data_IF_756961875738
#
_entry.id   IF_756961875738
#
_cell.length_a   1.000
_cell.length_b   1.000
_cell.length_c   1.000
_cell.angle_alpha   90.00
_cell.angle_beta   90.00
_cell.angle_gamma   90.00
#
_symmetry.space_group_name_H-M   'P 1'
#
loop_
_entity.id
_entity.type
_entity.pdbx_description
1 polymer ?
#
# COMPACT_ATOMS: atom_id res chain seq x y z
N UNK A 1 -0.71 8.90 0.07
CA UNK A 1 -0.20 10.02 1.21
C UNK A 1 0.74 10.32 2.05
N UNK A 2 0.71 11.30 3.19
CA UNK A 2 1.42 11.66 3.66
C UNK A 2 2.57 10.44 4.62
N UNK A 3 3.32 10.13 4.63
CA UNK A 3 4.53 9.42 5.37
C UNK A 3 4.58 8.43 4.67
N UNK A 4 4.47 8.20 3.09
CA UNK A 4 4.62 7.02 2.47
C UNK A 4 6.12 6.35 2.42
N UNK A 5 6.36 5.26 2.00
CA UNK A 5 7.60 4.66 1.78
C UNK A 5 7.35 4.43 0.08
N UNK A 6 8.17 4.71 -1.02
CA UNK A 6 8.64 4.36 -2.04
C UNK A 6 9.54 3.29 -2.19
N UNK A 7 9.46 2.66 -3.11
CA UNK A 7 10.39 1.47 -3.66
C UNK A 7 11.85 2.33 -4.25
N UNK A 8 13.08 1.76 -3.27
CA UNK A 8 14.29 2.11 -3.98
C UNK A 8 14.29 1.22 -5.00
N UNK A 9 15.49 1.83 -5.77
CA UNK A 9 16.74 1.50 -7.50
C UNK A 9 15.69 0.44 -8.30
N UNK A 10 14.15 1.21 -8.24
CA UNK A 10 13.13 1.13 -9.18
C UNK A 10 12.71 1.86 -9.94
N UNK A 11 11.66 2.21 -10.88
CA UNK A 11 11.11 2.72 -11.41
C UNK A 11 9.74 3.16 -10.34
N UNK A 12 9.65 4.57 -10.33
CA UNK A 12 8.71 5.24 -9.42
C UNK A 12 7.30 5.61 -10.02
N UNK A 13 6.12 5.05 -10.55
CA UNK A 13 4.80 5.28 -10.99
C UNK A 13 3.95 5.86 -10.03
N UNK A 14 3.89 6.98 -10.51
CA UNK A 14 3.05 8.21 -10.04
C UNK A 14 1.68 8.58 -10.84
N UNK A 15 0.21 8.00 -10.28
CA UNK A 15 -1.01 7.61 -11.19
C UNK A 15 -1.76 8.68 -10.28
N UNK A 16 -2.76 9.31 -11.40
CA UNK A 16 -4.14 9.89 -10.95
C UNK A 16 -5.19 10.01 -12.06
N UNK A 17 -6.53 10.83 -11.27
CA UNK A 17 -7.57 11.34 -12.25
C UNK A 17 -7.39 12.84 -12.51
N UNK A 18 -7.17 13.69 -13.62
CA UNK A 18 -7.70 14.20 -13.71
C UNK A 18 -8.85 15.23 -14.85
N UNK A 19 -8.82 16.26 -15.21
CA UNK A 19 -9.50 16.42 -16.42
C UNK A 19 -9.26 16.04 -17.66
N UNK A 20 -10.09 16.09 -18.67
CA UNK A 20 -9.51 15.33 -20.01
C UNK A 20 -8.50 16.45 -20.65
N UNK A 21 -7.61 15.58 -20.93
CA UNK A 21 -6.74 16.47 -21.39
C UNK A 21 -5.64 17.74 -20.56
N UNK A 22 -5.86 17.51 -19.40
CA UNK A 22 -5.61 18.23 -18.20
C UNK A 22 -3.60 17.82 -18.76
N UNK A 23 -2.83 18.90 -18.44
CA UNK A 23 -1.79 18.87 -18.50
C UNK A 23 -1.36 19.01 -16.75
N UNK A 24 -0.49 17.77 -16.15
CA UNK A 24 -0.05 17.54 -15.04
C UNK A 24 1.86 17.13 -15.04
N UNK A 25 1.70 18.25 -13.80
CA UNK A 25 3.00 17.84 -13.34
C UNK A 25 3.40 17.69 -11.88
N UNK A 26 4.59 16.21 -12.40
CA UNK A 26 5.12 15.35 -10.89
C UNK A 26 6.16 16.01 -10.67
N UNK A 27 6.52 16.58 -9.61
CA UNK A 27 7.79 16.91 -9.24
C UNK A 27 8.20 16.23 -7.90
N UNK A 28 9.06 15.31 -7.53
CA UNK A 28 10.01 14.44 -6.30
C UNK A 28 11.44 15.24 -6.39
N UNK A 29 11.97 15.09 -5.47
CA UNK A 29 13.50 15.21 -5.24
C UNK A 29 14.09 16.16 -6.29
N UNK A 30 14.68 15.81 -7.09
CA UNK A 30 15.34 16.39 -8.33
C UNK A 30 15.00 16.44 -9.59
N UNK A 31 13.49 15.31 -9.83
CA UNK A 31 12.94 14.80 -10.77
C UNK A 31 11.86 15.77 -10.81
N UNK A 32 11.55 16.19 -12.48
CA UNK A 32 10.35 16.83 -12.61
C UNK A 32 9.54 16.24 -14.12
N UNK A 33 8.24 15.36 -13.81
CA UNK A 33 7.44 14.91 -15.30
C UNK A 33 6.34 15.51 -15.27
N UNK A 34 5.91 15.62 -16.78
CA UNK A 34 4.71 15.88 -17.16
C UNK A 34 4.44 15.05 -17.96
N UNK A 35 2.81 14.99 -17.87
CA UNK A 35 1.80 14.38 -18.63
C UNK A 35 0.69 15.36 -18.91
N UNK A 36 0.14 14.10 -19.92
CA UNK A 36 -1.54 14.92 -20.06
C UNK A 36 -2.33 13.56 -19.97
N UNK A 37 -3.31 13.77 -18.85
CA UNK A 37 -4.35 13.25 -19.12
C UNK A 37 -5.05 12.67 -20.09
N UNK A 38 -5.26 11.36 -20.26
CA UNK A 38 -6.17 10.39 -21.26
C UNK A 38 -8.05 11.13 -21.61
N UNK A 39 -8.23 10.45 -22.88
CA UNK A 39 -10.10 11.51 -22.68
C UNK A 39 -10.55 10.32 -21.34
N UNK A 40 -10.05 9.43 -20.84
CA UNK A 40 -10.86 9.14 -19.30
C UNK A 40 -10.61 10.17 -18.23
N UNK A 41 -10.05 11.10 -18.44
CA UNK A 41 -8.94 11.77 -17.13
C UNK A 41 -8.02 10.66 -16.44
N UNK A 42 -7.52 9.60 -17.22
CA UNK A 42 -6.59 8.52 -16.39
C UNK A 42 -4.83 9.27 -16.62
N UNK A 43 -3.94 9.12 -15.97
CA UNK A 43 -2.54 10.25 -16.14
C UNK A 43 -1.56 8.86 -15.40
N UNK A 44 -0.49 8.84 -15.71
CA UNK A 44 0.56 7.97 -15.07
C UNK A 44 2.10 8.51 -15.59
N UNK A 45 2.46 8.97 -14.63
CA UNK A 45 4.23 9.46 -14.94
C UNK A 45 4.86 8.10 -14.58
N UNK A 46 6.11 7.77 -15.06
CA UNK A 46 7.73 6.79 -14.58
C UNK A 46 8.54 8.20 -14.23
N UNK A 47 8.73 8.31 -12.38
CA UNK A 47 9.94 8.66 -11.66
C UNK A 47 11.11 7.75 -12.35
N UNK A 48 12.30 8.18 -12.44
CA UNK A 48 13.46 7.62 -12.53
C UNK A 48 13.88 6.98 -11.09
N UNK A 49 14.38 5.67 -10.78
CA UNK A 49 14.83 5.17 -9.47
C UNK A 49 15.69 5.91 -8.74
N UNK A 50 15.43 6.03 -7.71
CA UNK A 50 15.72 6.83 -6.57
C UNK A 50 16.57 5.92 -5.06
N UNK A 51 17.23 6.26 -4.62
CA UNK A 51 18.33 5.30 -4.03
C UNK A 51 17.16 5.75 -2.49
N UNK A 52 17.73 5.06 -1.16
CA UNK A 52 17.27 5.08 0.06
C UNK A 52 17.57 6.41 0.70
N UNK A 53 16.56 7.24 1.06
CA UNK A 53 16.98 8.10 1.86
C UNK A 53 15.29 8.81 2.43
N UNK A 54 15.35 10.03 2.30
CA UNK A 54 14.21 11.07 2.86
C UNK A 54 14.27 12.10 4.09
N UNK A 55 13.49 12.68 4.40
CA UNK A 55 12.26 12.73 3.95
C UNK A 55 11.98 13.63 2.99
N UNK A 56 11.45 13.29 1.75
CA UNK A 56 10.41 14.13 0.54
C UNK A 56 9.88 14.75 0.69
N UNK A 57 9.30 15.75 -0.36
CA UNK A 57 8.22 15.84 -0.97
C UNK A 57 7.73 15.70 -2.30
N UNK A 58 6.87 15.02 -2.38
CA UNK A 58 6.01 14.34 -4.11
C UNK A 58 4.49 16.01 -3.93
N UNK A 59 5.04 16.57 -4.94
CA UNK A 59 3.93 17.36 -5.76
C UNK A 59 3.76 17.30 -7.02
N UNK A 60 2.45 17.06 -7.22
CA UNK A 60 1.41 16.80 -8.53
C UNK A 60 0.21 18.38 -8.44
N UNK A 61 1.05 19.02 -9.62
CA UNK A 61 0.22 20.11 -10.19
C UNK A 61 -0.42 19.72 -11.41
N UNK A 62 -1.89 20.09 -11.22
CA UNK A 62 -2.73 20.38 -12.18
C UNK A 62 -3.56 21.82 -12.20
N UNK A 63 -5.00 21.68 -12.59
CA UNK A 63 -5.70 22.79 -12.35
C UNK A 63 -5.70 22.81 -10.71
N UNK A 64 -5.54 21.84 -10.11
CA UNK A 64 -5.44 22.24 -8.84
C UNK A 64 -3.68 21.53 -8.09
N UNK A 65 -3.22 21.26 -6.81
CA UNK A 65 -1.96 21.24 -6.69
C UNK A 65 -2.25 20.46 -5.50
N UNK A 66 -1.48 19.29 -5.37
CA UNK A 66 -1.38 18.27 -4.25
C UNK A 66 -0.04 18.18 -3.62
N UNK A 67 0.29 18.47 -2.34
CA UNK A 67 1.40 18.08 -1.80
C UNK A 67 1.42 16.77 -0.86
N UNK A 68 2.21 16.08 -1.04
CA UNK A 68 2.52 15.05 -0.23
C UNK A 68 3.89 14.89 0.15
N UNK A 69 3.50 14.95 1.55
CA UNK A 69 4.83 15.57 2.49
C UNK A 69 5.32 14.07 3.29
N UNK A 70 6.84 14.00 4.09
CA UNK A 70 7.51 13.48 4.58
C UNK A 70 7.27 11.56 4.18
N UNK A 71 7.48 11.50 2.36
CA UNK A 71 8.09 11.02 1.69
C UNK A 71 9.37 10.47 2.17
N UNK A 72 9.61 8.85 2.34
CA UNK A 72 10.77 7.97 2.16
C UNK A 72 10.45 7.09 0.98
N UNK A 73 11.74 6.95 0.82
CA UNK A 73 12.29 5.61 -0.29
C UNK A 73 13.15 4.89 0.35
N UNK A 74 12.96 3.62 -0.05
CA UNK A 74 13.33 2.47 1.35
C UNK A 74 12.68 0.92 0.08
N UNK A 75 12.86 0.04 1.29
CA UNK A 75 12.36 -1.26 1.00
C UNK A 75 10.94 -1.01 1.42
N UNK A 76 9.92 -1.45 0.22
CA UNK A 76 8.72 -1.71 0.68
C UNK A 76 7.91 -3.47 0.63
N UNK A 77 7.33 -3.18 1.54
CA UNK A 77 7.11 -5.40 1.93
C UNK A 77 4.91 -5.23 1.93
N UNK A 78 5.00 -6.35 0.99
CA UNK A 78 3.53 -6.29 1.12
C UNK A 78 3.27 -7.91 2.41
N UNK A 79 2.31 -7.14 3.47
CA UNK A 79 2.27 -8.47 4.64
C UNK A 79 0.82 -8.67 4.17
N UNK A 80 0.56 -9.93 3.69
CA UNK A 80 -0.51 -10.07 3.12
C UNK A 80 -0.95 -11.77 3.91
N UNK A 81 -2.38 -12.25 3.77
CA UNK A 81 -2.75 -13.66 4.48
C UNK A 81 -3.52 -13.11 5.69
N UNK A 82 -4.38 -13.78 6.40
CA UNK A 82 -5.22 -14.17 7.82
C UNK A 82 -4.76 -14.07 8.60
N UNK A 83 -5.41 -14.45 10.13
CA UNK A 83 -5.05 -14.08 11.40
C UNK A 83 -3.24 -14.12 11.78
N UNK A 84 -2.57 -14.88 11.16
CA UNK A 84 -1.06 -14.45 12.11
C UNK A 84 -0.78 -13.33 11.43
N UNK A 85 -1.07 -13.18 9.91
CA UNK A 85 -0.40 -12.03 10.03
C UNK A 85 -1.29 -10.59 9.93
N UNK A 86 -2.51 -10.66 10.31
CA UNK A 86 -3.25 -9.61 10.77
C UNK A 86 -3.32 -9.50 12.76
N UNK A 87 -2.62 -10.81 12.97
CA UNK A 87 -2.12 -10.40 14.62
C UNK A 87 -1.15 -8.81 15.00
N UNK A 88 -1.97 -8.23 15.73
CA UNK A 88 -1.89 -7.17 16.37
C UNK A 88 -0.57 -6.93 17.49
N UNK A 89 0.28 -5.85 17.66
CA UNK A 89 1.20 -5.89 18.20
C UNK A 89 0.57 -5.77 19.91
N UNK A 90 -0.20 -5.33 19.71
CA UNK A 90 -0.76 -5.19 21.84
C UNK A 90 -1.35 -6.97 21.87
N UNK A 91 -1.38 -7.91 21.00
CA UNK A 91 -1.33 -9.27 21.45
C UNK A 91 -0.46 -10.11 21.42
N UNK A 92 0.57 -9.26 21.11
CA UNK A 92 2.42 -10.29 20.97
C UNK A 92 2.90 -10.27 22.95
N UNK A 93 3.64 -11.44 22.86
CA UNK A 93 4.53 -11.10 24.27
C UNK A 93 5.33 -10.19 24.69
N UNK A 94 5.33 -9.67 25.56
CA UNK A 94 5.65 -8.48 26.06
C UNK A 94 5.36 -7.45 24.85
N UNK A 95 4.02 -7.13 24.70
CA UNK A 95 3.70 -5.90 24.43
C UNK A 95 3.74 -4.51 24.81
N UNK A 96 3.38 -4.44 25.71
CA UNK A 96 3.23 -3.07 26.98
C UNK A 96 5.11 -2.49 26.90
N UNK A 97 5.97 -3.39 26.95
CA UNK A 97 7.58 -2.80 26.65
C UNK A 97 7.53 -2.56 25.54
N UNK A 98 7.19 -3.25 24.43
CA UNK A 98 7.45 -3.23 22.57
C UNK A 98 7.22 -1.91 22.71
N UNK A 99 5.98 -1.90 22.89
CA UNK A 99 5.25 -0.42 22.21
C UNK A 99 5.57 0.76 23.26
N UNK A 100 6.00 0.49 24.80
CA UNK A 100 6.64 1.52 24.98
C UNK A 100 8.03 2.44 24.69
N UNK A 101 8.82 1.22 24.31
CA UNK A 101 10.08 1.59 23.61
C UNK A 101 9.91 1.92 21.92
N UNK A 102 8.93 1.52 21.30
CA UNK A 102 8.48 2.01 19.81
C UNK A 102 9.00 4.10 19.69
N UNK A 103 10.06 4.17 18.78
CA UNK A 103 11.01 4.79 18.46
C UNK A 103 11.35 4.67 17.39
N UNK A 104 10.94 4.39 16.15
CA UNK A 104 11.38 3.80 14.56
C UNK A 104 10.78 5.12 13.26
N UNK A 105 11.35 5.99 13.20
CA UNK A 105 10.93 7.16 12.67
C UNK A 105 10.81 6.65 10.80
N UNK A 106 11.43 5.54 10.78
CA UNK A 106 12.06 4.98 9.62
C UNK A 106 11.37 3.85 9.18
N UNK A 107 10.25 3.28 9.58
CA UNK A 107 9.48 2.13 9.99
C UNK A 107 8.24 3.09 9.80
N UNK A 108 7.44 2.46 8.24
CA UNK A 108 6.02 2.87 8.20
C UNK A 108 5.16 2.08 7.91
N UNK A 109 3.96 2.06 8.62
CA UNK A 109 2.97 0.98 8.44
C UNK A 109 1.66 1.44 7.29
N UNK A 110 1.27 0.87 6.33
CA UNK A 110 0.25 1.18 5.63
C UNK A 110 -1.22 0.03 6.12
N UNK A 111 -1.94 0.42 6.77
CA UNK A 111 -3.05 -0.55 6.86
C UNK A 111 -4.09 0.36 5.92
N UNK A 112 -4.34 -0.93 4.63
CA UNK A 112 -5.04 -1.10 4.18
C UNK A 112 -6.70 -1.45 4.71
N UNK A 113 -7.76 -0.49 4.50
CA UNK A 113 -9.15 -1.06 4.72
C UNK A 113 -9.49 -2.27 4.10
N UNK A 114 -10.39 -3.30 5.00
CA UNK A 114 -10.85 -4.14 4.13
C UNK A 114 -12.00 -3.75 3.38
N UNK A 115 -12.24 -4.70 2.35
CA UNK A 115 -12.76 -4.70 1.43
C UNK A 115 -12.89 -5.63 0.54
N UNK A 116 -14.32 -6.31 0.02
CA UNK A 116 -14.45 -7.15 -1.04
C UNK A 116 -15.13 -6.28 -1.95
N UNK A 117 -14.53 -7.17 -3.21
CA UNK A 117 -15.02 -6.80 -4.39
C UNK A 117 -14.83 -8.78 -5.57
N UNK A 118 -16.24 -8.32 -6.30
CA UNK A 118 -16.04 -9.70 -7.40
C UNK A 118 -15.26 -9.00 -8.66
N UNK A 119 -14.92 -8.02 -8.77
CA UNK A 119 -13.84 -7.29 -9.98
C UNK A 119 -12.49 -6.80 -9.86
N UNK A 120 -11.25 -6.67 -9.98
CA UNK A 120 -10.10 -5.48 -9.65
C UNK A 120 -10.80 -4.08 -9.78
N UNK A 121 -10.36 -3.46 -8.59
CA UNK A 121 -10.02 -2.23 -8.22
C UNK A 121 -9.33 -1.50 -8.77
N UNK A 122 -9.28 -0.11 -8.82
CA UNK A 122 -8.04 0.75 -9.41
C UNK A 122 -7.79 1.33 -8.19
N UNK A 123 -8.71 1.64 -7.11
CA UNK A 123 -8.05 2.24 -6.11
C UNK A 123 -8.39 1.56 -4.91
N UNK A 124 -8.05 1.85 -3.67
CA UNK A 124 -8.23 1.16 -2.15
C UNK A 124 -9.43 1.98 -1.96
N UNK A 125 -10.46 1.23 -1.16
CA UNK A 125 -11.51 1.88 -0.01
C UNK A 125 -11.16 2.83 0.62
N UNK A 126 -9.82 2.73 1.71
CA UNK A 126 -9.43 3.69 2.30
C UNK A 126 -7.70 2.97 3.29
N UNK A 127 -7.29 3.91 3.69
CA UNK A 127 -5.90 3.65 3.90
C UNK A 127 -4.69 4.74 4.17
N UNK A 128 -4.01 4.40 5.23
CA UNK A 128 -2.87 5.64 5.44
C UNK A 128 -1.99 5.09 6.28
N UNK A 129 -0.59 5.49 5.98
CA UNK A 129 0.90 5.60 6.42
C UNK A 129 0.76 5.91 7.97
N UNK A 130 1.35 5.42 9.11
CA UNK A 130 1.82 6.07 9.94
C UNK A 130 3.14 5.26 10.39
N UNK A 131 3.82 6.06 11.63
CA UNK A 131 5.42 6.04 11.33
C UNK A 131 4.91 4.93 12.78
N UNK A 132 5.95 3.97 12.93
CA UNK A 132 5.91 2.98 13.89
C UNK A 132 6.76 3.66 15.67
N UNK A 133 6.02 4.32 15.91
CA UNK A 133 6.21 4.84 17.47
C UNK A 133 4.95 4.28 18.58
N UNK A 134 5.33 5.21 19.69
CA UNK A 134 4.27 4.55 20.72
C UNK A 134 2.95 4.82 20.52
N UNK A 135 2.27 5.63 19.72
CA UNK A 135 1.37 6.16 19.43
C UNK A 135 0.37 5.39 18.21
N UNK A 136 0.78 4.92 17.22
CA UNK A 136 0.45 4.34 16.40
C UNK A 136 1.05 2.45 16.39
N UNK A 137 1.51 2.44 16.81
CA UNK A 137 2.30 0.71 16.85
C UNK A 137 1.65 -0.69 17.52
N UNK A 138 0.22 0.34 18.30
CA UNK A 138 -0.46 -0.87 19.09
C UNK A 138 -1.26 -1.58 17.79
N UNK A 139 -1.79 -1.03 16.78
CA UNK A 139 -2.63 -1.75 15.69
C UNK A 139 -1.87 -2.48 14.31
N UNK A 140 0.31 -2.20 14.08
CA UNK A 140 -0.10 -2.90 13.51
C UNK A 140 0.47 -3.94 13.28
N UNK A 141 1.00 -5.04 12.09
CA UNK A 141 0.72 -5.93 12.35
C UNK A 141 2.07 -6.72 12.69
N UNK A 142 1.89 -7.39 13.59
CA UNK A 142 3.18 -7.88 14.72
C UNK A 142 4.31 -8.49 13.75
N UNK A 143 3.91 -9.56 12.88
CA UNK A 143 5.05 -10.32 11.87
C UNK A 143 5.40 -9.31 11.15
N UNK A 144 4.51 -8.36 10.55
CA UNK A 144 5.19 -7.09 9.80
C UNK A 144 6.15 -6.41 10.43
N UNK A 145 5.98 -6.12 11.75
CA UNK A 145 6.44 -4.86 12.02
C UNK A 145 8.32 -5.67 12.73
N UNK A 146 7.97 -6.83 13.41
CA UNK A 146 9.31 -7.83 13.96
C UNK A 146 9.98 -7.45 12.49
N UNK A 147 9.60 -8.18 11.61
CA UNK A 147 10.53 -8.24 10.09
C UNK A 147 10.71 -7.10 9.66
N UNK A 148 10.53 -6.08 9.77
CA UNK A 148 10.60 -4.59 9.61
C UNK A 148 12.12 -3.64 10.40
N UNK A 149 12.03 -3.80 11.79
CA UNK A 149 12.41 -4.18 12.68
C UNK A 149 13.82 -4.95 12.30
N UNK A 150 13.78 -5.85 12.26
CA UNK A 150 15.13 -6.15 11.69
C UNK A 150 15.88 -5.96 10.68
N UNK A 151 15.21 -5.64 9.47
CA UNK A 151 15.44 -5.43 7.85
C UNK A 151 16.46 -4.05 8.08
N UNK A 152 15.56 -3.18 9.34
CA UNK A 152 16.19 -1.49 9.28
C UNK A 152 17.20 -2.18 10.11
N UNK A 153 17.07 -2.89 11.03
CA UNK A 153 18.52 -2.87 12.02
C UNK A 153 19.99 -3.21 11.11
N UNK A 154 19.51 -4.09 10.42
CA UNK A 154 20.38 -4.06 9.13
C UNK A 154 21.13 -3.19 7.64
N UNK A 155 19.61 -2.71 7.20
CA UNK A 155 20.36 -1.92 6.23
C UNK A 155 20.17 -0.79 6.31
N UNK A 156 19.50 -0.05 7.88
CA UNK A 156 19.83 1.48 8.06
C UNK A 156 18.89 2.21 7.23
N UNK A 157 18.05 1.66 6.36
CA UNK A 157 17.04 2.33 5.34
C UNK A 157 15.63 2.47 5.64
N UNK A 158 14.86 3.45 5.26
CA UNK A 158 13.77 3.01 5.19
C UNK A 158 12.52 2.16 4.93
N UNK A 159 12.09 1.59 5.88
CA UNK A 159 11.01 0.20 5.60
C UNK A 159 9.46 0.29 5.71
N UNK A 160 9.13 0.67 4.86
CA UNK A 160 7.71 0.42 4.40
C UNK A 160 6.88 -1.02 4.38
N UNK A 161 5.73 -0.86 5.22
CA UNK A 161 5.05 -2.54 5.38
C UNK A 161 3.48 -1.85 5.05
N UNK A 162 3.02 -2.92 3.70
CA UNK A 162 1.41 -2.32 3.48
C UNK A 162 0.63 -3.67 3.98
N UNK A 163 -0.03 -3.52 4.93
CA UNK A 163 -0.95 -4.49 5.43
C UNK A 163 -1.84 -5.02 4.69
N UNK A 164 -2.49 -5.65 3.87
CA UNK A 164 -3.90 -6.24 3.36
C UNK A 164 -4.32 -7.65 4.22
N UNK A 165 -4.14 -7.57 5.73
CA UNK A 165 -4.74 -9.27 6.29
C UNK A 165 -6.03 -9.09 6.45
N UNK A 166 -6.15 -9.99 6.59
CA UNK A 166 -8.19 -10.25 6.80
C UNK A 166 -8.02 -11.51 7.53
N UNK A 167 -8.32 -11.86 8.76
CA UNK A 167 -8.66 -13.28 9.66
C UNK A 167 -9.62 -13.57 9.01
N UNK A 168 -9.66 -15.07 9.45
CA UNK A 168 -10.85 -16.11 9.34
C UNK A 168 -10.99 -16.34 7.35
N UNK A 169 -10.39 -15.25 6.47
CA UNK A 169 -10.57 -15.75 4.80
C UNK A 169 -9.80 -17.05 4.40
N UNK A 170 -10.27 -17.66 3.55
CA UNK A 170 -9.79 -18.97 2.87
C UNK A 170 -8.79 -18.32 1.50
N UNK A 171 -7.83 -19.18 1.27
CA UNK A 171 -7.12 -18.81 0.30
C UNK A 171 -7.72 -18.09 -0.77
N UNK A 172 -8.66 -18.85 -1.27
CA UNK A 172 -9.52 -18.44 -2.16
C UNK A 172 -10.30 -16.90 -2.49
N UNK A 173 -10.06 -16.56 -1.26
CA UNK A 173 -10.71 -15.24 -1.33
C UNK A 173 -9.72 -13.84 -1.50
N UNK A 174 -8.18 -14.83 -1.80
CA UNK A 174 -7.30 -14.03 -2.06
C UNK A 174 -6.76 -13.99 -3.71
N UNK A 175 -7.29 -15.32 -4.13
CA UNK A 175 -7.20 -15.74 -5.50
C UNK A 175 -7.72 -15.04 -6.60
N UNK A 176 -7.76 -14.39 -7.26
CA UNK A 176 -8.66 -13.68 -8.62
C UNK A 176 -8.93 -14.69 -9.29
N UNK A 177 -10.28 -13.85 -9.99
CA UNK A 177 -11.07 -15.29 -10.98
C UNK A 177 -10.33 -15.73 -12.17
N UNK A 178 -9.47 -14.42 -12.40
CA UNK A 178 -8.92 -14.74 -13.75
C UNK A 178 -7.67 -15.89 -13.60
N UNK A 179 -6.93 -15.48 -12.43
CA UNK A 179 -6.24 -16.22 -11.80
C UNK A 179 -6.58 -18.18 -11.84
N UNK A 180 -8.10 -18.19 -11.23
CA UNK A 180 -8.59 -19.85 -11.48
C UNK A 180 -8.47 -20.03 -12.72
N UNK A 181 -9.34 -19.60 -13.75
CA UNK A 181 -9.67 -19.58 -14.66
C UNK A 181 -8.51 -20.30 -15.52
N UNK A 182 -7.25 -19.67 -15.40
CA UNK A 182 -6.28 -20.08 -15.93
C UNK A 182 -5.77 -21.32 -15.38
N UNK A 183 -5.96 -21.79 -14.29
CA UNK A 183 -5.36 -23.08 -13.81
C UNK A 183 -6.51 -24.29 -14.24
N UNK A 184 -5.46 -25.40 -14.60
CA UNK A 184 -5.70 -26.83 -15.23
C UNK A 184 -6.63 -27.13 -13.64
N UNK A 185 -6.06 -27.52 -12.36
CA UNK A 185 -6.19 -27.50 -11.52
C UNK A 185 -7.51 -27.16 -10.69
N UNK A 186 -7.91 -25.92 -10.95
CA UNK A 186 -9.37 -25.27 -10.10
C UNK A 186 -10.11 -24.41 -10.91
N UNK A 187 -9.73 -24.56 -12.48
CA UNK A 187 -10.80 -23.96 -13.20
C UNK A 187 -12.44 -24.31 -12.88
N UNK A 188 -12.51 -25.84 -12.78
CA UNK A 188 -13.35 -26.36 -12.31
C UNK A 188 -14.39 -25.97 -11.45
N UNK A 189 -13.49 -25.52 -9.87
CA UNK A 189 -13.83 -24.79 -9.19
C UNK A 189 -14.76 -23.41 -8.87
N UNK A 190 -14.88 -22.54 -10.05
CA UNK A 190 -14.94 -21.44 -10.02
C UNK A 190 -16.08 -21.21 -11.40
N UNK A 191 -15.99 -22.34 -12.39
CA UNK A 191 -16.78 -22.63 -13.76
C UNK A 191 -18.44 -21.90 -13.34
N UNK A 192 -18.63 -22.69 -12.09
CA UNK A 192 -20.16 -22.21 -11.86
C UNK A 192 -20.38 -21.63 -10.84
N UNK A 193 -19.25 -20.60 -10.11
CA UNK A 193 -19.39 -19.66 -9.15
C UNK A 193 -19.77 -18.29 -10.17
N UNK A 194 -21.15 -17.69 -10.21
CA UNK A 194 -21.48 -16.86 -10.95
C UNK A 194 -20.60 -15.31 -10.44
N UNK A 195 -20.35 -14.23 -11.47
CA UNK A 195 -19.59 -12.95 -11.18
C UNK A 195 -21.07 -12.21 -10.87
N UNK A 196 -20.58 -11.87 -9.30
CA UNK A 196 -21.38 -11.65 -8.35
C UNK A 196 -20.95 -9.75 -8.41
N UNK A 197 -22.04 -8.55 -8.83
CA UNK A 197 -21.34 -7.45 -7.83
C UNK A 197 -21.99 -7.00 -7.01
N UNK A 198 -20.61 -6.98 -5.83
CA UNK A 198 -20.50 -6.94 -4.69
C UNK A 198 -20.85 -5.72 -3.86
N UNK A 199 -20.63 -4.65 -4.88
CA UNK A 199 -21.55 -3.47 -4.35
C UNK A 199 -22.71 -3.35 -4.71
N UNK A 200 -23.26 -4.08 -5.49
CA UNK A 200 -24.52 -3.84 -5.57
C UNK A 200 -25.41 -4.91 -3.97
N UNK A 201 -24.73 -5.65 -3.98
CA UNK A 201 -25.50 -6.61 -2.42
C UNK A 201 -25.05 -5.89 -1.57
N UNK A 202 -24.22 -5.09 -1.43
CA UNK A 202 -24.30 -4.50 -0.07
C UNK A 202 -24.76 -2.78 0.27
N UNK A 203 -25.12 -2.32 -1.12
CA UNK A 203 -26.29 -1.36 -1.07
C UNK A 203 -27.55 -1.54 -0.49
N UNK A 204 -27.29 -2.46 0.54
CA UNK A 204 -28.81 -2.21 1.31
C UNK A 204 -28.99 -1.77 2.55
#
# INVERSE_FOLDING_TARGET
SDGMVLQRNKEIPVWGWAEPNEKVEVHFNKQTKTVQADKNGKWIVKLSAEKAGGPFELSITGKNKIIIKDVLVGEVWICSGQSNMEFQMYKTMNAEKEMADADYPMIRHFGVAQDLSGTPKEDLKAGKWAVANKENIRDFTAAGFFFAKKLYTELKIPIGIINTSWGGTNVETWTSREAFEKSNDFKAMIADVPQVDMDAVFEV
#
